data_IF_155088444759
#
_entry.id   IF_155088444759
#
_cell.length_a   1.000
_cell.length_b   1.000
_cell.length_c   1.000
_cell.angle_alpha   90.00
_cell.angle_beta   90.00
_cell.angle_gamma   90.00
#
_symmetry.space_group_name_H-M   'P 1'
#
loop_
_entity.id
_entity.type
_entity.pdbx_description
1 polymer ?
#
# COMPACT_ATOMS: atom_id res chain seq x y z
N UNK A 1 2.44 22.27 -27.32
CA UNK A 1 2.55 21.84 -25.58
C UNK A 1 2.89 20.27 -26.44
N UNK A 2 3.99 19.56 -26.87
CA UNK A 2 4.23 18.44 -27.95
C UNK A 2 3.80 17.21 -26.48
N UNK A 3 2.86 16.56 -26.96
CA UNK A 3 2.63 14.80 -26.55
C UNK A 3 4.09 14.44 -27.03
N UNK A 4 5.01 14.42 -26.26
CA UNK A 4 6.20 13.11 -26.65
C UNK A 4 6.15 12.02 -26.45
N UNK A 5 6.39 11.02 -27.27
CA UNK A 5 6.70 9.31 -27.38
C UNK A 5 5.85 8.53 -26.11
N UNK A 6 4.67 8.51 -26.11
CA UNK A 6 4.61 6.76 -25.09
C UNK A 6 4.91 5.78 -25.97
N UNK A 7 4.97 5.48 -26.79
CA UNK A 7 5.72 4.61 -27.65
C UNK A 7 7.09 4.16 -26.84
N UNK A 8 7.84 4.47 -26.58
CA UNK A 8 9.75 5.15 -26.43
C UNK A 8 9.45 4.04 -24.89
N UNK A 9 8.67 4.74 -24.13
CA UNK A 9 8.42 4.08 -22.44
C UNK A 9 7.86 2.46 -22.94
N UNK A 10 7.45 2.06 -23.43
CA UNK A 10 6.60 0.57 -23.47
C UNK A 10 7.49 -0.15 -23.82
N UNK A 11 8.41 -0.11 -24.57
CA UNK A 11 9.32 -0.78 -25.21
C UNK A 11 10.65 -1.16 -23.74
N UNK A 12 10.95 0.24 -23.26
CA UNK A 12 11.57 0.32 -22.59
C UNK A 12 11.09 -0.25 -21.26
N UNK A 13 10.21 -0.23 -20.92
CA UNK A 13 9.59 -1.02 -19.45
C UNK A 13 9.16 -2.42 -20.03
N UNK A 14 8.94 -3.29 -21.18
CA UNK A 14 8.78 -4.17 -21.48
C UNK A 14 10.17 -4.82 -21.15
N UNK A 15 11.22 -4.43 -22.04
CA UNK A 15 12.88 -4.72 -21.38
C UNK A 15 13.35 -5.01 -20.05
N UNK A 16 12.45 -4.33 -19.21
CA UNK A 16 13.10 -3.93 -17.88
C UNK A 16 12.63 -4.95 -17.09
N UNK A 17 11.14 -5.22 -17.66
CA UNK A 17 10.02 -6.22 -16.93
C UNK A 17 10.86 -7.94 -17.30
N UNK A 18 11.15 -8.15 -18.91
CA UNK A 18 11.90 -9.36 -19.10
C UNK A 18 13.17 -9.60 -18.13
N UNK A 19 14.13 -8.51 -18.38
CA UNK A 19 15.27 -8.71 -17.84
C UNK A 19 15.32 -9.15 -16.19
N UNK A 20 13.99 -7.98 -15.97
CA UNK A 20 14.03 -8.55 -14.23
C UNK A 20 12.98 -9.96 -14.04
N UNK A 21 12.58 -10.51 -14.64
CA UNK A 21 12.11 -12.15 -14.73
C UNK A 21 12.88 -13.21 -15.02
N UNK A 22 14.08 -12.45 -15.86
CA UNK A 22 15.26 -13.67 -16.44
C UNK A 22 16.21 -13.35 -14.80
N UNK A 23 16.62 -12.82 -14.57
CA UNK A 23 17.50 -12.51 -12.76
C UNK A 23 16.51 -13.21 -12.33
N UNK A 24 15.14 -12.86 -11.92
CA UNK A 24 14.45 -14.00 -11.07
C UNK A 24 14.42 -15.99 -11.27
N UNK A 25 14.57 -15.79 -12.69
CA UNK A 25 14.73 -17.40 -13.22
C UNK A 25 16.23 -18.06 -12.52
N UNK A 26 17.09 -17.20 -12.73
CA UNK A 26 18.67 -17.17 -12.04
C UNK A 26 18.60 -17.87 -11.17
N UNK A 27 18.09 -16.34 -10.04
CA UNK A 27 18.49 -15.91 -8.98
C UNK A 27 17.75 -17.08 -7.87
N UNK A 28 16.54 -18.19 -8.35
CA UNK A 28 15.71 -18.43 -7.85
C UNK A 28 15.77 -19.53 -7.10
N UNK A 29 16.38 -20.38 -8.00
CA UNK A 29 16.99 -21.98 -7.49
C UNK A 29 18.17 -22.09 -6.65
N UNK A 30 18.81 -21.17 -5.91
CA UNK A 30 19.95 -20.90 -5.52
C UNK A 30 19.77 -20.17 -4.15
N UNK A 31 18.55 -19.53 -4.03
CA UNK A 31 17.99 -18.81 -2.67
C UNK A 31 17.87 -19.92 -2.02
N UNK A 32 18.33 -19.79 -0.34
CA UNK A 32 17.79 -20.64 0.28
C UNK A 32 16.48 -20.29 0.87
N UNK A 33 16.05 -21.76 1.78
CA UNK A 33 14.79 -22.14 2.04
C UNK A 33 14.05 -20.74 2.76
N UNK A 34 14.87 -20.07 3.60
CA UNK A 34 14.49 -18.83 4.61
C UNK A 34 14.08 -17.84 3.32
N UNK A 35 14.91 -17.39 2.37
CA UNK A 35 14.40 -16.24 1.55
C UNK A 35 14.00 -16.44 0.51
N UNK A 36 13.72 -17.80 -0.11
CA UNK A 36 12.42 -18.63 -0.91
C UNK A 36 11.38 -18.08 0.11
N UNK A 37 10.91 -18.65 1.09
CA UNK A 37 9.87 -18.46 1.78
C UNK A 37 9.59 -16.87 2.17
N UNK A 38 10.37 -15.82 2.11
CA UNK A 38 9.83 -14.59 1.86
C UNK A 38 9.83 -14.31 0.81
N UNK A 39 10.39 -14.52 -0.45
CA UNK A 39 10.47 -13.82 -1.50
C UNK A 39 8.69 -14.53 -2.15
N UNK A 40 8.07 -15.80 -1.72
CA UNK A 40 7.16 -16.32 -2.11
C UNK A 40 5.93 -15.29 -1.33
N UNK A 41 5.96 -15.29 0.31
CA UNK A 41 5.44 -14.61 1.09
C UNK A 41 4.90 -13.16 0.71
N UNK A 42 5.71 -12.58 -0.08
CA UNK A 42 6.30 -11.41 -0.45
C UNK A 42 5.07 -10.94 -1.99
N UNK A 43 5.59 -11.96 -2.86
CA UNK A 43 4.82 -12.22 -3.75
C UNK A 43 3.39 -12.55 -3.53
N UNK A 44 2.71 -13.68 -3.24
CA UNK A 44 1.14 -14.02 -2.62
C UNK A 44 0.72 -12.20 -2.25
N UNK A 45 1.35 -11.32 -1.00
CA UNK A 45 0.92 -10.62 -0.93
C UNK A 45 0.60 -9.23 -2.22
N UNK A 46 1.25 -9.07 -2.69
CA UNK A 46 1.40 -8.40 -3.92
C UNK A 46 -0.06 -9.23 -5.05
N UNK A 47 -0.37 -10.22 -4.86
CA UNK A 47 -1.53 -10.85 -5.36
C UNK A 47 -2.92 -10.54 -4.46
N UNK A 48 -3.04 -9.81 -3.25
CA UNK A 48 -3.59 -9.85 -2.69
C UNK A 48 -3.88 -10.50 -1.72
N UNK A 49 -2.96 -11.65 -1.28
CA UNK A 49 -3.22 -12.81 -0.61
C UNK A 49 -2.71 -12.76 0.40
N UNK A 50 -3.61 -13.26 1.46
CA UNK A 50 -3.23 -13.10 3.08
C UNK A 50 -1.98 -13.94 3.78
N UNK A 51 -1.09 -12.73 4.16
CA UNK A 51 0.33 -13.44 4.81
C UNK A 51 -0.20 -14.35 5.70
N UNK A 52 0.94 -15.65 5.64
CA UNK A 52 0.80 -16.71 7.46
C UNK A 52 0.64 -15.60 8.24
N UNK A 53 0.26 -15.86 9.22
CA UNK A 53 0.48 -15.45 10.62
C UNK A 53 1.83 -15.68 11.28
N UNK A 54 1.83 -14.64 12.08
CA UNK A 54 3.59 -14.91 12.70
C UNK A 54 3.32 -15.87 13.70
N UNK A 55 4.25 -16.71 14.19
CA UNK A 55 4.47 -17.34 15.68
C UNK A 55 3.44 -16.46 16.90
N UNK A 56 3.01 -17.11 17.73
CA UNK A 56 2.35 -16.96 18.98
C UNK A 56 3.40 -16.52 19.69
N UNK A 57 3.32 -15.71 20.63
CA UNK A 57 4.90 -15.04 21.15
C UNK A 57 3.70 -14.89 22.71
N UNK A 58 4.85 -14.67 23.53
CA UNK A 58 4.20 -13.96 25.16
C UNK A 58 4.16 -12.28 24.62
N UNK A 59 3.40 -12.09 25.47
CA UNK A 59 2.54 -10.66 25.55
C UNK A 59 4.07 -9.68 25.72
N UNK A 60 4.71 -9.89 26.36
CA UNK A 60 5.90 -9.17 27.36
C UNK A 60 6.96 -9.24 25.73
N UNK A 61 7.17 -10.30 25.53
CA UNK A 61 8.19 -9.83 24.45
C UNK A 61 7.93 -9.70 23.22
N UNK A 62 6.43 -10.06 22.59
CA UNK A 62 6.03 -9.08 21.39
C UNK A 62 6.01 -7.71 21.65
N UNK A 63 5.71 -6.61 23.01
CA UNK A 63 5.73 -5.53 23.22
C UNK A 63 6.90 -5.17 23.57
N UNK A 64 8.14 -5.84 24.33
CA UNK A 64 9.47 -5.57 23.60
C UNK A 64 10.40 -5.06 22.16
N UNK A 65 9.48 -6.51 21.60
CA UNK A 65 9.95 -6.30 20.09
C UNK A 65 9.18 -5.30 19.44
N UNK A 66 8.40 -5.01 19.10
CA UNK A 66 7.31 -3.43 19.28
C UNK A 66 7.96 -2.43 19.36
N UNK A 67 8.50 -1.93 20.39
CA UNK A 67 9.58 -1.01 21.38
C UNK A 67 10.48 -0.68 20.50
N UNK A 68 11.17 -1.91 20.28
CA UNK A 68 12.68 -2.18 19.97
C UNK A 68 12.76 -1.22 18.49
N UNK A 69 11.61 -1.79 17.39
CA UNK A 69 11.62 -1.68 16.31
C UNK A 69 11.18 -0.51 15.93
N UNK A 70 10.14 0.19 16.67
CA UNK A 70 9.66 1.54 17.19
C UNK A 70 10.99 2.84 17.05
N UNK A 71 11.43 2.40 17.96
CA UNK A 71 12.94 3.16 18.71
C UNK A 71 13.82 3.19 17.34
N UNK A 72 13.84 2.00 16.32
CA UNK A 72 14.84 1.93 15.42
C UNK A 72 14.94 2.74 14.26
N UNK A 73 13.38 2.97 14.31
CA UNK A 73 12.47 4.05 13.15
C UNK A 73 13.12 5.06 13.43
N UNK A 74 12.72 5.18 14.77
CA UNK A 74 12.38 6.89 15.18
C UNK A 74 14.08 7.44 15.17
N UNK A 75 15.47 6.58 15.80
CA UNK A 75 16.67 6.63 15.42
C UNK A 75 16.64 7.10 14.04
N UNK A 76 16.32 5.96 13.30
CA UNK A 76 16.57 6.25 11.41
C UNK A 76 16.00 7.54 11.13
N UNK A 77 15.21 7.75 11.18
CA UNK A 77 14.17 9.32 11.54
C UNK A 77 15.41 10.55 11.73
N UNK A 78 15.66 10.32 12.88
CA UNK A 78 17.01 11.25 13.47
C UNK A 78 17.55 11.55 12.62
N UNK A 79 18.31 10.71 12.23
CA UNK A 79 19.26 10.40 11.62
C UNK A 79 19.43 10.77 10.08
N UNK A 80 18.43 10.56 9.56
CA UNK A 80 17.95 11.17 8.11
C UNK A 80 17.73 12.99 8.14
N UNK A 81 17.03 13.00 9.28
CA UNK A 81 17.39 14.73 9.69
C UNK A 81 18.45 15.42 9.73
N UNK A 82 19.51 14.95 10.63
CA UNK A 82 20.84 15.65 11.08
C UNK A 82 21.60 15.33 9.81
N UNK A 83 21.69 14.39 8.85
CA UNK A 83 22.33 13.94 7.73
C UNK A 83 21.73 14.87 6.63
N UNK A 84 20.21 15.63 7.02
CA UNK A 84 19.29 16.32 5.56
C UNK A 84 19.45 15.15 4.57
N UNK A 85 19.25 14.15 4.61
CA UNK A 85 19.08 12.95 3.45
C UNK A 85 17.79 12.42 3.87
N UNK A 86 17.28 12.00 2.76
CA UNK A 86 15.49 11.43 2.35
C UNK A 86 16.45 10.22 1.84
N UNK A 87 16.03 9.06 2.60
CA UNK A 87 16.54 7.30 2.05
C UNK A 87 14.94 6.91 1.31
N UNK A 88 15.18 6.22 0.41
CA UNK A 88 14.65 5.42 -0.10
C UNK A 88 13.30 4.49 0.50
N UNK A 89 13.37 4.24 1.37
CA UNK A 89 12.72 3.82 2.73
C UNK A 89 11.38 4.82 3.20
N UNK A 90 12.17 5.67 3.37
CA UNK A 90 11.28 7.49 3.56
C UNK A 90 10.13 7.40 4.49
N UNK A 91 9.20 8.35 4.68
CA UNK A 91 7.94 7.72 5.87
C UNK A 91 7.54 6.86 6.11
N UNK A 92 7.46 6.09 4.83
CA UNK A 92 6.65 5.13 4.81
C UNK A 92 7.12 3.20 5.33
N UNK A 93 8.54 3.64 6.10
CA UNK A 93 9.08 2.39 7.17
C UNK A 93 8.32 2.10 7.73
N UNK A 94 7.00 2.24 8.74
CA UNK A 94 6.55 1.65 9.63
C UNK A 94 5.42 1.23 8.53
N UNK A 95 5.30 0.11 8.22
CA UNK A 95 4.11 -0.46 7.71
C UNK A 95 2.91 -0.54 8.10
N UNK A 96 2.64 -0.93 9.41
CA UNK A 96 1.37 -0.72 9.84
C UNK A 96 1.01 0.83 9.84
N UNK A 97 1.71 1.79 10.29
CA UNK A 97 1.16 2.84 10.47
C UNK A 97 1.06 3.83 8.85
N UNK A 98 1.66 3.08 7.89
CA UNK A 98 0.93 3.50 6.41
C UNK A 98 -0.64 2.60 6.07
N UNK A 99 -0.39 1.85 6.96
CA UNK A 99 -1.69 0.64 6.69
C UNK A 99 -2.72 1.65 7.18
N UNK A 100 -2.47 2.08 8.27
CA UNK A 100 -3.36 3.18 9.13
C UNK A 100 -4.39 3.86 8.54
N UNK A 101 -2.60 4.98 8.15
CA UNK A 101 -3.05 5.94 7.25
C UNK A 101 -4.05 5.53 6.23
N UNK A 102 -3.61 4.23 5.27
CA UNK A 102 -4.14 4.54 3.98
C UNK A 102 -5.92 4.00 4.77
N UNK A 103 -6.48 3.19 5.54
CA UNK A 103 -7.43 3.38 6.16
C UNK A 103 -8.60 4.58 6.68
N UNK A 104 -7.60 5.26 7.35
CA UNK A 104 -8.06 6.46 7.68
C UNK A 104 -8.20 7.16 6.73
N UNK A 105 -7.76 7.23 5.37
CA UNK A 105 -7.77 8.13 4.06
C UNK A 105 -9.02 7.97 3.86
N UNK A 106 -9.19 6.36 3.38
CA UNK A 106 -10.27 5.51 2.89
C UNK A 106 -11.92 5.85 3.46
N UNK A 107 -11.49 6.21 4.64
CA UNK A 107 -12.39 6.47 6.06
C UNK A 107 -13.02 7.98 5.77
N UNK A 108 -12.38 8.82 5.65
CA UNK A 108 -12.37 10.03 5.42
C UNK A 108 -13.17 10.51 4.12
N UNK A 109 -12.38 9.63 2.92
CA UNK A 109 -13.07 9.89 1.54
C UNK A 109 -14.42 9.68 1.56
N UNK A 110 -14.54 8.39 2.77
CA UNK A 110 -16.14 7.83 2.53
C UNK A 110 -17.25 8.72 3.16
N UNK A 111 -16.65 9.61 4.64
CA UNK A 111 -17.09 10.52 5.29
C UNK A 111 -17.41 11.85 4.30
N UNK A 112 -16.35 12.05 3.81
CA UNK A 112 -16.77 13.36 2.43
C UNK A 112 -17.60 13.45 1.72
N UNK A 113 -17.63 11.76 1.37
CA UNK A 113 -18.57 11.75 0.27
C UNK A 113 -20.29 11.61 0.74
N UNK A 114 -20.24 10.94 2.35
CA UNK A 114 -21.50 10.89 2.82
C UNK A 114 -21.92 12.54 3.34
N UNK A 115 -20.89 13.14 3.46
CA UNK A 115 -21.58 14.63 4.25
C UNK A 115 -21.87 15.36 2.42
N UNK A 116 -21.12 15.10 1.27
CA UNK A 116 -21.46 15.86 0.02
C UNK A 116 -23.03 15.42 -0.37
N UNK A 117 -23.03 14.48 -0.38
CA UNK A 117 -24.66 13.92 -0.58
C UNK A 117 -25.45 14.19 0.43
N UNK A 118 -25.68 14.37 1.65
CA UNK A 118 -26.19 14.75 2.67
C UNK A 118 -26.61 16.51 2.55
N UNK A 119 -25.08 17.47 1.86
CA UNK A 119 -26.04 18.43 1.67
C UNK A 119 -26.64 18.99 0.55
N UNK A 120 -27.13 18.11 -0.26
CA UNK A 120 -28.15 17.71 -1.16
C UNK A 120 -28.95 17.14 -1.05
N UNK A 121 -29.27 15.97 -0.18
CA UNK A 121 -30.24 14.90 -0.35
C UNK A 121 -30.54 14.35 -1.33
N UNK A 122 -30.24 14.31 -2.48
CA UNK A 122 -30.47 13.54 -3.55
C UNK A 122 -28.91 13.25 -4.37
N UNK A 123 -28.61 11.83 -4.32
CA UNK A 123 -27.64 11.83 -5.54
C UNK A 123 -28.46 11.42 -6.44
N UNK A 124 -28.18 12.64 -7.18
CA UNK A 124 -27.67 12.46 -8.55
C UNK A 124 -27.00 12.11 -9.56
N UNK A 125 -27.24 10.86 -10.10
CA UNK A 125 -26.66 10.10 -11.03
C UNK A 125 -27.19 10.63 -13.29
N UNK A 126 -26.24 10.97 -13.62
CA UNK A 126 -26.57 10.93 -15.30
C UNK A 126 -26.29 10.10 -15.70
N UNK A 127 -27.14 9.46 -16.52
CA UNK A 127 -26.79 8.62 -17.94
C UNK A 127 -27.99 9.03 -19.07
N UNK A 128 -27.08 9.46 -20.02
CA UNK A 128 -27.73 9.52 -21.64
C UNK A 128 -28.72 10.74 -21.18
N UNK A 129 -27.60 12.16 -20.51
CA UNK A 129 -28.49 13.48 -20.52
C UNK A 129 -29.72 13.01 -19.76
N UNK A 130 -29.60 12.42 -19.01
CA UNK A 130 -31.55 12.16 -17.79
C UNK A 130 -30.22 12.24 -16.79
N UNK A 131 -31.24 13.27 -15.43
CA UNK A 131 -30.33 13.35 -14.45
C UNK A 131 -31.55 12.86 -13.26
N UNK A 132 -30.57 11.35 -12.62
CA UNK A 132 -31.47 10.71 -11.45
C UNK A 132 -31.68 11.22 -10.39
N UNK A 133 -32.31 10.91 -9.37
CA UNK A 133 -32.10 11.26 -7.83
C UNK A 133 -32.49 10.25 -7.52
N UNK A 134 -31.24 9.60 -7.18
CA UNK A 134 -31.28 8.27 -6.13
C UNK A 134 -31.33 8.26 -4.82
N UNK A 135 -32.21 7.57 -3.99
CA UNK A 135 -32.35 7.60 -2.72
C UNK A 135 -31.46 6.31 -2.12
N UNK A 136 -29.94 6.96 -2.03
CA UNK A 136 -29.02 5.66 -1.61
C UNK A 136 -29.12 5.48 -0.10
N UNK A 137 -30.09 5.04 0.53
CA UNK A 137 -30.65 4.17 2.13
C UNK A 137 -29.51 3.10 1.85
N UNK A 138 -28.27 4.07 2.30
CA UNK A 138 -27.78 2.46 2.95
C UNK A 138 -27.93 2.24 4.26
N UNK A 139 -28.63 1.01 4.78
CA UNK A 139 -28.85 0.45 6.01
C UNK A 139 -27.58 0.56 7.07
N UNK A 140 -26.64 1.25 7.93
CA UNK A 140 -25.87 0.55 8.54
C UNK A 140 -26.48 -0.42 9.24
N UNK A 141 -25.80 -1.47 9.06
CA UNK A 141 -26.23 -3.11 9.71
C UNK A 141 -25.43 -2.42 10.98
N UNK A 142 -25.94 -2.74 12.10
CA UNK A 142 -25.49 -2.79 13.74
C UNK A 142 -24.56 -4.05 13.86
#
# INVERSE_FOLDING_TARGET
>A
MKKGSKAGDTNNRNLFNETVKEIRKLVYPHLDKFQRRQYEDMRAKVLGIKQRKSQKMPLPELLSRQKATKRHIENRKKLEQELNVKLHVGDKANRFQVAKENKDKKRMKTERRIYSNNLSGKGFTEKSGVVYAGKNVRKKNV
#
